data_IF_736660419988
#
_entry.id   IF_736660419988
#
_cell.length_a   1.000
_cell.length_b   1.000
_cell.length_c   1.000
_cell.angle_alpha   90.00
_cell.angle_beta   90.00
_cell.angle_gamma   90.00
#
_symmetry.space_group_name_H-M   'P 1'
#
loop_
_entity.id
_entity.type
_entity.pdbx_description
1 polymer ?
#
# COMPACT_ATOMS: atom_id res chain seq x y z
N UNK A 1 19.18 -0.55 -8.24
CA UNK A 1 19.04 -0.10 -7.20
C UNK A 1 19.05 0.90 -7.15
N UNK A 2 18.03 1.06 -5.29
CA UNK A 2 17.23 2.05 -5.62
C UNK A 2 18.34 3.01 -4.79
N UNK A 3 18.65 4.47 -4.66
CA UNK A 3 19.35 4.92 -4.33
C UNK A 3 18.78 5.37 -2.44
N UNK A 4 19.28 5.42 -1.57
CA UNK A 4 19.17 4.95 0.03
C UNK A 4 18.63 6.72 0.12
N UNK A 5 17.20 6.76 0.65
CA UNK A 5 16.91 8.20 1.30
C UNK A 5 17.87 9.09 1.95
N UNK A 6 17.91 10.49 1.66
CA UNK A 6 18.56 11.28 2.50
C UNK A 6 18.13 11.62 3.78
N UNK A 7 19.10 12.51 4.49
CA UNK A 7 18.67 12.02 5.83
C UNK A 7 17.34 13.52 5.78
N UNK A 8 17.11 14.05 5.15
CA UNK A 8 16.04 15.33 5.00
C UNK A 8 14.81 14.53 4.73
N UNK A 9 14.96 13.35 4.25
CA UNK A 9 13.12 12.83 3.83
C UNK A 9 13.03 12.20 4.79
N UNK A 10 13.85 11.39 6.33
CA UNK A 10 13.77 10.68 7.17
C UNK A 10 13.02 11.53 8.34
N UNK A 11 12.51 10.59 8.89
CA UNK A 11 10.76 11.26 9.80
C UNK A 11 12.03 10.63 11.24
N UNK A 12 11.74 11.92 12.20
CA UNK A 12 12.63 11.99 13.53
C UNK A 12 12.69 9.99 14.23
N UNK A 13 11.42 9.32 14.11
CA UNK A 13 11.49 8.30 14.73
C UNK A 13 12.31 7.27 14.05
N UNK A 14 12.91 7.70 13.14
CA UNK A 14 14.04 6.40 12.19
C UNK A 14 14.92 6.68 12.70
N UNK A 15 15.82 5.73 13.06
CA UNK A 15 17.41 5.92 13.23
C UNK A 15 18.08 5.45 12.15
N UNK A 16 18.39 6.84 11.51
CA UNK A 16 19.43 6.16 10.89
C UNK A 16 21.34 5.94 11.29
N UNK A 17 22.30 5.12 10.37
CA UNK A 17 21.61 3.94 9.37
C UNK A 17 21.37 3.02 10.07
N UNK A 18 21.09 2.69 11.08
CA UNK A 18 20.41 1.19 11.41
C UNK A 18 18.97 0.82 11.21
N UNK A 19 17.87 1.68 11.29
CA UNK A 19 16.85 1.38 10.88
C UNK A 19 16.62 1.58 9.21
N UNK A 20 17.81 2.13 8.41
CA UNK A 20 17.42 1.98 6.95
C UNK A 20 17.97 0.37 6.75
N UNK A 21 19.04 -0.32 7.28
CA UNK A 21 19.16 -1.47 7.21
C UNK A 21 18.44 -2.60 6.88
N UNK A 22 18.24 -3.42 6.05
CA UNK A 22 17.13 -4.42 5.38
C UNK A 22 15.92 -4.24 5.86
N UNK A 23 15.33 -3.24 4.81
CA UNK A 23 13.89 -3.10 4.74
C UNK A 23 13.17 -3.97 4.47
N UNK A 24 11.77 -3.73 4.84
CA UNK A 24 10.76 -4.77 4.79
C UNK A 24 10.18 -4.10 3.02
N UNK A 25 10.14 -5.27 1.91
CA UNK A 25 9.27 -5.15 1.09
C UNK A 25 7.95 -5.90 0.91
N UNK A 26 7.11 -5.07 -0.08
CA UNK A 26 5.95 -5.82 0.33
C UNK A 26 5.45 -5.06 -1.20
N UNK A 27 5.02 -6.02 -2.36
CA UNK A 27 4.13 -6.04 -3.60
C UNK A 27 2.45 -6.13 -2.90
N UNK A 28 2.36 -4.78 -3.80
CA UNK A 28 0.59 -4.53 -3.35
C UNK A 28 -0.15 -4.03 -5.04
N UNK A 29 -1.29 -4.33 -5.08
CA UNK A 29 -1.80 -3.78 -6.63
C UNK A 29 -1.71 -2.83 -6.63
N UNK A 30 -1.19 -1.90 -7.48
CA UNK A 30 -0.96 -0.74 -7.91
C UNK A 30 -2.72 0.39 -8.04
N UNK A 31 -3.49 -0.24 -7.99
CA UNK A 31 -4.70 0.20 -7.94
C UNK A 31 -5.43 0.14 -6.43
N UNK A 32 -4.79 -0.75 -5.55
CA UNK A 32 -5.64 -0.48 -3.74
C UNK A 32 -4.73 0.80 -3.52
N UNK A 33 -3.47 1.57 -3.94
CA UNK A 33 -2.88 1.91 -3.62
C UNK A 33 -3.33 3.26 -3.59
N UNK A 34 -4.12 4.22 -4.27
CA UNK A 34 -5.43 5.21 -3.91
C UNK A 34 -6.57 4.59 -2.52
N UNK A 35 -6.58 3.44 -2.75
CA UNK A 35 -7.68 3.24 -1.47
C UNK A 35 -7.18 3.08 -0.13
N UNK A 36 -5.94 2.57 0.06
CA UNK A 36 -5.28 2.33 1.15
C UNK A 36 -4.61 3.88 1.96
N UNK A 37 -3.62 4.91 0.87
CA UNK A 37 -2.76 5.41 1.19
C UNK A 37 -3.73 7.00 0.64
N UNK A 38 -5.13 7.01 -0.25
CA UNK A 38 -5.70 8.17 -0.50
C UNK A 38 -5.09 8.49 -1.98
N UNK A 39 -5.70 9.62 -2.33
CA UNK A 39 -4.87 10.47 -3.56
C UNK A 39 -3.71 10.65 -3.52
N UNK A 40 -2.86 10.60 -4.65
CA UNK A 40 -1.79 11.26 -4.41
C UNK A 40 -0.58 10.40 -3.33
N UNK A 41 -1.23 9.71 -2.15
CA UNK A 41 -0.44 8.96 -1.31
C UNK A 41 -0.73 9.83 -0.10
N UNK A 42 -1.95 10.68 -0.12
CA UNK A 42 -1.90 12.44 1.03
C UNK A 42 -1.74 11.22 2.43
N UNK A 43 -2.21 10.01 2.70
CA UNK A 43 -2.34 9.35 4.07
C UNK A 43 -1.08 8.80 4.82
N UNK A 44 -0.16 8.76 3.68
CA UNK A 44 0.90 8.43 3.94
C UNK A 44 1.79 8.51 5.20
N UNK A 45 2.31 10.39 5.23
CA UNK A 45 3.07 11.20 6.43
C UNK A 45 2.25 10.45 7.75
N UNK A 46 0.61 10.11 7.57
CA UNK A 46 0.31 10.03 9.19
C UNK A 46 -0.05 8.43 8.99
N UNK A 47 0.24 7.39 8.56
CA UNK A 47 0.48 6.26 8.36
C UNK A 47 1.58 6.11 8.97
N UNK A 48 3.05 6.31 8.18
CA UNK A 48 4.26 6.74 8.86
C UNK A 48 4.03 7.25 10.05
N UNK A 49 3.04 8.23 11.21
CA UNK A 49 3.42 8.90 12.12
C UNK A 49 2.65 7.89 12.81
N UNK A 50 1.64 6.70 13.05
CA UNK A 50 1.02 6.45 13.63
C UNK A 50 1.80 4.63 13.95
N UNK A 51 2.47 4.08 12.73
CA UNK A 51 3.46 3.34 12.91
C UNK A 51 5.05 3.32 13.13
N UNK A 52 5.39 4.58 13.15
CA UNK A 52 6.48 4.63 13.19
C UNK A 52 7.60 4.18 12.26
N UNK A 53 6.96 4.00 10.87
CA UNK A 53 7.67 4.11 10.09
C UNK A 53 8.13 4.91 9.22
N UNK A 54 8.86 4.79 8.14
CA UNK A 54 9.17 5.24 6.79
C UNK A 54 8.50 4.69 5.80
N UNK A 55 7.97 5.15 4.93
CA UNK A 55 7.48 3.85 3.28
C UNK A 55 7.87 4.89 2.44
N UNK A 56 8.10 3.67 1.34
CA UNK A 56 8.97 4.84 0.20
C UNK A 56 8.30 3.88 -1.05
N UNK A 57 7.42 3.97 -1.66
CA UNK A 57 6.28 3.41 -3.09
C UNK A 57 7.64 3.36 -3.97
N UNK A 58 7.63 2.18 -4.76
CA UNK A 58 8.49 2.23 -5.66
C UNK A 58 7.38 1.15 -6.86
N UNK A 59 6.93 2.29 -7.79
CA UNK A 59 6.22 1.52 -8.95
C UNK A 59 6.96 1.33 -9.84
N UNK A 60 6.56 -0.72 -9.88
CA UNK A 60 7.57 -1.31 -10.89
C UNK A 60 6.69 -0.75 -12.46
N UNK A 61 7.30 -0.26 -13.32
CA UNK A 61 7.42 0.48 -14.82
C UNK A 61 6.56 -1.36 -15.68
N UNK A 62 6.95 -2.09 -15.40
CA UNK A 62 6.54 -3.24 -16.10
C UNK A 62 5.53 -4.51 -15.59
N UNK A 63 5.01 -3.73 -14.20
CA UNK A 63 3.79 -4.45 -13.20
C UNK A 63 2.79 -3.55 -12.83
N UNK A 64 1.72 -4.12 -13.16
CA UNK A 64 0.35 -3.59 -12.09
C UNK A 64 0.24 -3.77 -10.17
N UNK A 65 1.72 -3.88 -10.20
CA UNK A 65 2.36 -4.03 -8.93
C UNK A 65 3.10 -3.00 -7.99
N UNK A 66 2.69 -2.55 -7.19
CA UNK A 66 3.81 -1.58 -6.65
C UNK A 66 4.64 -1.95 -5.24
N UNK A 67 6.22 -1.83 -4.83
CA UNK A 67 6.92 -2.01 -3.92
C UNK A 67 6.17 -1.10 -3.31
N UNK A 68 6.25 -1.56 -2.10
CA UNK A 68 6.14 -0.72 -0.51
C UNK A 68 7.52 -1.18 0.17
N UNK A 69 8.57 0.37 0.24
CA UNK A 69 9.94 -0.74 1.12
C UNK A 69 9.55 -0.08 2.28
N UNK A 70 9.30 -0.62 3.53
CA UNK A 70 8.81 -0.33 5.11
C UNK A 70 10.25 -0.32 5.51
N UNK A 71 10.82 1.38 6.07
CA UNK A 71 11.73 1.11 7.13
C UNK A 71 12.00 1.91 8.18
N UNK A 72 12.68 1.35 9.34
CA UNK A 72 12.44 1.65 10.70
C UNK A 72 12.47 0.81 11.49
N UNK A 73 12.57 0.68 12.90
CA UNK A 73 13.14 -0.60 14.05
C UNK A 73 12.37 -1.74 13.65
N UNK A 74 13.11 -2.72 13.96
CA UNK A 74 12.47 -4.10 13.44
C UNK A 74 10.56 -4.44 14.17
N UNK A 75 10.58 -4.29 15.34
CA UNK A 75 8.85 -4.73 15.68
C UNK A 75 8.28 -3.35 15.25
N UNK A 76 8.61 -2.35 14.93
CA UNK A 76 7.77 -1.46 14.03
C UNK A 76 7.73 -1.97 12.77
N UNK A 77 8.80 -1.93 12.05
CA UNK A 77 8.51 -2.55 10.27
C UNK A 77 7.79 -3.63 10.29
N UNK A 78 7.73 -4.87 11.61
CA UNK A 78 6.92 -5.69 11.13
C UNK A 78 5.43 -5.96 11.49
N UNK A 79 5.24 -5.08 12.12
CA UNK A 79 4.00 -4.34 12.62
C UNK A 79 2.94 -3.96 11.66
N UNK A 80 4.00 -2.59 11.02
CA UNK A 80 3.32 -2.09 9.68
C UNK A 80 3.41 -2.55 8.39
N UNK A 81 4.46 -3.89 8.55
CA UNK A 81 3.77 -5.02 7.12
C UNK A 81 2.75 -5.60 7.09
N UNK A 82 2.62 -6.18 8.32
CA UNK A 82 1.04 -6.79 8.86
C UNK A 82 -0.07 -6.05 8.67
N UNK A 83 -0.11 -4.87 9.40
CA UNK A 83 -0.90 -3.83 9.02
C UNK A 83 -0.88 -3.40 7.66
N UNK A 84 -0.34 -2.98 6.82
CA UNK A 84 -0.39 -2.84 5.15
C UNK A 84 -1.15 -4.22 4.72
N UNK A 85 -0.61 -5.06 4.73
CA UNK A 85 -1.13 -6.63 4.62
C UNK A 85 -2.81 -6.89 4.57
N UNK A 86 -3.25 -6.18 5.74
CA UNK A 86 -4.02 -6.16 6.23
C UNK A 86 -5.07 -5.40 5.93
N UNK A 87 -4.39 -3.79 5.22
CA UNK A 87 -5.16 -3.09 4.37
C UNK A 87 -5.37 -3.31 3.38
N UNK A 88 -4.41 -3.66 2.47
CA UNK A 88 -4.93 -4.06 1.16
C UNK A 88 -5.49 -5.18 0.55
N UNK A 89 -5.50 -6.34 1.95
CA UNK A 89 -6.21 -7.89 1.81
C UNK A 89 -8.07 -6.62 2.06
N UNK A 90 -7.98 -5.93 2.83
CA UNK A 90 -9.57 -5.68 3.45
C UNK A 90 -9.90 -4.60 2.00
N UNK A 91 -9.08 -4.09 1.29
CA UNK A 91 -9.89 -3.33 0.06
C UNK A 91 -10.20 -4.32 -0.84
N UNK A 92 -9.27 -4.91 -1.19
CA UNK A 92 -9.25 -6.07 -2.48
C UNK A 92 -10.94 -6.91 -1.86
N UNK A 93 -10.69 -7.04 -0.53
CA UNK A 93 -12.39 -8.31 -0.23
C UNK A 93 -13.44 -7.22 -0.71
N UNK A 94 -13.31 -6.09 -0.76
CA UNK A 94 -14.17 -4.97 -0.56
C UNK A 94 -14.67 -4.68 -1.67
N UNK A 95 -13.47 -4.83 -2.82
CA UNK A 95 -14.03 -4.84 -4.30
C UNK A 95 -14.54 -5.83 -5.09
N UNK A 96 -13.99 -6.62 -4.44
CA UNK A 96 -14.98 -8.33 -4.75
C UNK A 96 -16.11 -8.32 -4.36
N UNK A 97 -16.70 -7.84 -3.47
CA UNK A 97 -17.74 -7.63 -2.80
C UNK A 97 -18.61 -6.41 -3.47
N UNK A 98 -18.38 -5.74 -3.78
CA UNK A 98 -18.70 -4.07 -4.61
C UNK A 98 -19.12 -5.14 -6.35
N UNK A 99 -18.20 -5.54 -7.00
CA UNK A 99 -18.11 -6.12 -7.86
C UNK A 99 -19.54 -7.82 -8.37
N UNK A 100 -19.22 -7.91 -7.20
CA UNK A 100 -20.69 -8.73 -7.09
C UNK A 100 -22.20 -8.29 -6.95
N UNK A 101 -22.47 -7.37 -6.10
CA UNK A 101 -23.35 -6.42 -6.02
C UNK A 101 -24.20 -5.98 -7.43
N UNK A 102 -22.89 -5.14 -8.11
CA UNK A 102 -22.82 -4.54 -8.91
C UNK A 102 -23.51 -5.62 -10.20
N UNK A 103 -22.71 -7.13 -10.40
CA UNK A 103 -23.36 -8.07 -11.66
C UNK A 103 -24.88 -8.27 -10.56
N UNK A 104 -25.23 -9.02 -9.55
CA UNK A 104 -26.60 -8.90 -9.10
C UNK A 104 -27.52 -7.96 -9.56
N UNK A 105 -27.26 -6.34 -9.43
CA UNK A 105 -28.80 -5.45 -9.64
C UNK A 105 -28.52 -5.52 -11.33
N UNK A 106 -27.57 -5.79 -12.20
CA UNK A 106 -27.51 -5.63 -13.49
C UNK A 106 -28.36 -6.48 -13.99
N UNK A 107 -27.84 -7.95 -13.26
CA UNK A 107 -28.94 -9.00 -13.77
C UNK A 107 -30.56 -8.75 -13.14
N UNK A 108 -30.53 -8.13 -12.32
CA UNK A 108 -31.52 -7.46 -11.87
C UNK A 108 -32.91 -6.72 -12.68
N UNK A 109 -32.19 -5.97 -13.51
CA UNK A 109 -32.41 -4.90 -14.60
C UNK A 109 -32.27 -5.62 -16.03
N UNK A 110 -32.19 -6.82 -16.24
CA UNK A 110 -31.79 -7.08 -17.42
C UNK A 110 -31.05 -6.47 -18.34
N UNK A 111 -30.01 -5.98 -17.92
CA UNK A 111 -28.71 -5.24 -18.91
C UNK A 111 -28.03 -6.65 -18.80
N UNK A 112 -27.91 -6.97 -20.01
CA UNK A 112 -27.21 -8.07 -20.28
C UNK A 112 -25.56 -7.86 -21.06
N UNK A 113 -24.55 -8.79 -20.61
CA UNK A 113 -23.54 -8.47 -20.64
C UNK A 113 -23.05 -7.66 -21.72
N UNK A 114 -22.57 -6.04 -21.34
CA UNK A 114 -21.24 -5.82 -22.01
C UNK A 114 -20.60 -6.41 -22.50
N UNK A 115 -20.36 -7.27 -23.14
CA UNK A 115 -19.12 -8.45 -23.70
C UNK A 115 -19.60 -8.71 -25.07
N UNK A 116 -18.98 -7.30 -25.96
CA UNK A 116 -18.37 -8.01 -27.19
C UNK A 116 -16.83 -7.99 -27.61
#
# INVERSE_FOLDING_TARGET
MGTLPERKDIPPWVKAPEDLKDPEVLQIQTQLLEAMFGPAGSRIPYIEQVSKVMLELKVLESSELTEIVVYGSYLYKLRAKWMLQSMAEWHRQRQERGMLKLEDAMKALELGPWMK
#
